data_IF_302107205753
#
_entry.id   IF_302107205753
#
_cell.length_a   1.000
_cell.length_b   1.000
_cell.length_c   1.000
_cell.angle_alpha   90.00
_cell.angle_beta   90.00
_cell.angle_gamma   90.00
#
_symmetry.space_group_name_H-M   'P 1'
#
loop_
_entity.id
_entity.type
_entity.pdbx_description
1 polymer ?
#
# COMPACT_ATOMS: atom_id res chain seq x y z
N UNK A 1 -2.55 2.18 15.14
CA UNK A 1 -1.63 1.18 14.50
C UNK A 1 -1.23 0.37 15.70
N UNK A 2 -1.63 -1.22 15.20
CA UNK A 2 -0.61 -1.89 16.46
C UNK A 2 1.19 -1.76 16.30
N UNK A 3 1.96 -1.71 17.61
CA UNK A 3 3.18 -1.42 17.60
C UNK A 3 2.86 -3.38 17.83
N UNK A 4 4.80 -3.94 16.88
CA UNK A 4 4.40 -5.40 16.78
C UNK A 4 6.08 -5.12 17.59
N UNK A 5 5.81 -5.92 18.93
CA UNK A 5 7.37 -5.78 20.34
C UNK A 5 8.03 -7.47 19.78
N UNK A 6 9.26 -7.41 19.48
CA UNK A 6 10.19 -8.85 18.83
C UNK A 6 10.35 -8.71 18.10
N UNK A 7 10.79 -9.75 17.19
CA UNK A 7 11.05 -10.15 16.31
C UNK A 7 10.51 -10.12 15.07
N UNK A 8 10.67 -9.87 13.45
CA UNK A 8 9.94 -9.53 12.80
C UNK A 8 9.73 -11.06 12.24
N UNK A 9 9.49 -12.21 12.65
CA UNK A 9 9.11 -13.38 12.10
C UNK A 9 7.40 -13.44 12.14
N UNK A 10 6.89 -14.30 11.19
CA UNK A 10 5.33 -14.41 10.74
C UNK A 10 4.64 -14.51 11.77
N UNK A 11 5.16 -15.25 12.80
CA UNK A 11 4.24 -15.94 14.24
C UNK A 11 4.18 -14.08 14.96
N UNK A 12 5.14 -13.60 15.31
CA UNK A 12 5.08 -12.21 16.06
C UNK A 12 4.25 -11.17 14.82
N UNK A 13 4.34 -11.37 13.70
CA UNK A 13 3.71 -9.76 13.10
C UNK A 13 1.79 -10.46 12.74
N UNK A 14 1.51 -12.19 12.55
CA UNK A 14 0.27 -12.42 12.83
C UNK A 14 -0.37 -12.23 14.14
N UNK A 15 0.43 -12.04 15.08
CA UNK A 15 -0.47 -12.04 16.82
C UNK A 15 -0.48 -10.36 16.81
N UNK A 16 0.26 -9.54 16.03
CA UNK A 16 -0.31 -7.86 15.88
C UNK A 16 -1.42 -7.67 14.82
N UNK A 17 -2.04 -8.53 13.99
CA UNK A 17 -2.85 -8.41 13.21
C UNK A 17 -4.31 -9.40 14.26
N UNK A 18 -3.56 -10.05 14.90
CA UNK A 18 -4.59 -10.84 15.78
C UNK A 18 -5.26 -9.94 17.01
N UNK A 19 -4.36 -9.70 17.42
CA UNK A 19 -4.85 -8.18 18.32
C UNK A 19 -5.80 -7.19 17.55
N UNK A 20 -5.58 -6.84 16.57
CA UNK A 20 -5.99 -6.05 15.50
C UNK A 20 -7.54 -6.31 14.93
N UNK A 21 -7.76 -7.56 14.88
CA UNK A 21 -8.70 -7.90 14.26
C UNK A 21 -9.99 -8.14 16.08
N UNK A 22 -9.55 -8.73 17.23
CA UNK A 22 -10.04 -8.80 18.01
C UNK A 22 -10.61 -7.74 18.75
N UNK A 23 -9.84 -6.49 18.30
CA UNK A 23 -10.23 -5.17 19.25
C UNK A 23 -11.23 -4.39 18.27
N UNK A 24 -11.00 -4.67 16.95
CA UNK A 24 -12.22 -4.16 16.11
C UNK A 24 -13.38 -5.03 15.54
N UNK A 25 -13.37 -6.13 16.71
CA UNK A 25 -14.52 -7.42 16.80
C UNK A 25 -14.86 -7.93 15.19
N UNK A 26 -13.94 -7.89 15.03
CA UNK A 26 -13.91 -8.25 13.37
C UNK A 26 -13.78 -9.72 13.26
N UNK A 27 -14.56 -10.42 12.63
CA UNK A 27 -14.44 -12.36 12.10
C UNK A 27 -13.48 -12.49 10.92
N UNK A 28 -12.57 -13.66 11.69
CA UNK A 28 -11.72 -13.80 10.62
C UNK A 28 -12.60 -14.45 9.17
N UNK A 29 -13.86 -15.08 9.22
CA UNK A 29 -14.43 -15.51 8.12
C UNK A 29 -14.84 -14.27 7.00
N UNK A 30 -14.99 -13.08 7.50
CA UNK A 30 -15.38 -12.06 7.01
C UNK A 30 -14.03 -11.27 6.27
N UNK A 31 -12.47 -11.67 6.09
CA UNK A 31 -11.49 -11.55 5.49
C UNK A 31 -11.69 -12.33 3.91
N UNK A 32 -11.39 -11.13 2.85
CA UNK A 32 -11.44 -11.98 1.49
C UNK A 32 -9.80 -11.72 0.91
N UNK A 33 -9.52 -10.76 1.42
CA UNK A 33 -8.19 -10.78 0.40
C UNK A 33 -6.69 -10.25 1.98
N UNK A 34 -5.78 -10.75 1.71
CA UNK A 34 -4.48 -10.25 2.25
C UNK A 34 -3.22 -9.65 0.92
N UNK A 35 -3.01 -8.53 1.70
CA UNK A 35 -1.93 -7.80 0.68
C UNK A 35 -0.82 -8.19 1.44
N UNK A 36 0.59 -8.71 0.53
CA UNK A 36 1.80 -8.75 1.21
C UNK A 36 2.84 -8.26 0.44
N UNK A 37 4.39 -7.97 1.43
CA UNK A 37 5.54 -7.61 0.45
C UNK A 37 6.09 -9.07 0.13
N UNK A 38 5.40 -10.33 0.39
CA UNK A 38 6.38 -11.56 -0.52
C UNK A 38 7.22 -12.27 0.48
N UNK A 39 7.82 -11.05 1.10
CA UNK A 39 8.81 -11.72 1.93
C UNK A 39 8.82 -13.06 2.97
N UNK A 40 9.65 -13.64 3.53
CA UNK A 40 10.11 -15.27 3.71
C UNK A 40 8.79 -15.33 4.68
N UNK A 41 8.75 -13.92 6.03
CA UNK A 41 8.16 -14.16 7.03
C UNK A 41 6.46 -13.84 6.89
N UNK A 42 6.11 -12.99 5.93
CA UNK A 42 5.07 -13.30 4.91
C UNK A 42 4.20 -14.29 4.62
N UNK A 43 5.03 -15.07 3.58
CA UNK A 43 4.58 -15.92 2.40
C UNK A 43 5.25 -16.79 2.67
N UNK A 44 5.76 -17.44 4.21
CA UNK A 44 6.68 -18.60 4.31
C UNK A 44 5.30 -19.94 4.29
N UNK A 45 5.42 -21.10 3.90
CA UNK A 45 4.02 -22.20 4.09
C UNK A 45 3.45 -22.36 4.73
N UNK A 46 4.40 -22.60 6.45
CA UNK A 46 3.62 -22.92 7.00
C UNK A 46 3.77 -21.70 8.10
N UNK A 47 5.32 -20.68 8.45
CA UNK A 47 4.99 -19.91 9.35
C UNK A 47 4.93 -18.56 9.28
N UNK A 48 4.26 -18.50 8.00
CA UNK A 48 4.69 -17.18 7.43
C UNK A 48 3.08 -16.71 7.70
N UNK A 49 2.85 -15.07 7.61
CA UNK A 49 2.04 -14.40 7.92
C UNK A 49 0.34 -14.95 7.09
N UNK A 50 0.57 -14.77 5.85
CA UNK A 50 0.15 -15.55 5.03
C UNK A 50 -1.00 -17.09 5.19
N UNK A 51 -0.32 -18.38 5.22
CA UNK A 51 -0.47 -19.27 6.41
C UNK A 51 -1.16 -19.02 7.45
N UNK A 52 -0.56 -18.17 8.67
CA UNK A 52 -1.64 -18.52 9.66
C UNK A 52 -2.29 -18.01 9.65
N UNK A 53 -2.93 -16.63 8.86
CA UNK A 53 -3.94 -15.91 8.73
C UNK A 53 -4.66 -16.88 7.65
N UNK A 54 -4.53 -17.57 7.20
CA UNK A 54 -5.29 -18.49 5.98
C UNK A 54 -6.54 -19.84 6.72
N UNK A 55 -5.57 -20.05 8.22
CA UNK A 55 -5.96 -21.53 9.17
C UNK A 55 -6.63 -20.62 9.98
N UNK A 56 -6.35 -19.24 10.36
CA UNK A 56 -7.75 -18.83 11.64
C UNK A 56 -8.39 -18.49 10.51
N UNK A 57 -8.96 -18.03 9.46
CA UNK A 57 -10.23 -17.77 8.26
C UNK A 57 -10.66 -19.31 8.51
N UNK A 58 -10.10 -20.04 8.08
CA UNK A 58 -10.91 -21.29 7.93
C UNK A 58 -10.80 -22.05 9.69
N UNK A 59 -10.69 -21.60 10.45
CA UNK A 59 -11.24 -21.95 11.94
C UNK A 59 -12.65 -21.40 12.05
N UNK A 60 -11.87 -20.08 11.55
CA UNK A 60 -13.76 -19.25 11.41
C UNK A 60 -14.90 -19.55 10.42
N UNK A 61 -14.86 -20.54 9.71
CA UNK A 61 -15.57 -20.32 8.72
C UNK A 61 -15.61 -20.11 7.17
N UNK A 62 -14.62 -19.46 6.87
CA UNK A 62 -14.44 -18.49 6.17
C UNK A 62 -13.78 -19.35 4.85
N UNK A 63 -13.41 -18.46 3.70
CA UNK A 63 -13.10 -19.27 2.84
C UNK A 63 -11.71 -18.87 2.50
N UNK A 64 -10.82 -19.44 2.16
CA UNK A 64 -9.45 -19.11 1.64
C UNK A 64 -8.86 -17.91 1.39
N UNK A 65 -8.50 -16.56 1.73
CA UNK A 65 -8.36 -15.93 1.17
C UNK A 65 -7.90 -15.39 0.04
N UNK A 66 -7.56 -14.24 -0.80
CA UNK A 66 -7.55 -13.99 -2.15
C UNK A 66 -5.72 -13.33 -1.50
N UNK A 67 -4.56 -14.06 -1.95
CA UNK A 67 -2.83 -13.50 -1.51
C UNK A 67 -2.60 -12.83 -2.56
N UNK A 68 -3.01 -11.88 -2.79
CA UNK A 68 -2.10 -10.58 -3.33
C UNK A 68 -0.83 -10.14 -2.97
N UNK A 69 0.20 -9.62 -3.92
CA UNK A 69 1.23 -9.05 -3.79
C UNK A 69 1.21 -7.46 -3.65
N UNK A 70 1.81 -6.72 -3.00
CA UNK A 70 2.22 -5.52 -2.82
C UNK A 70 2.24 -4.54 -3.86
N UNK A 71 1.18 -3.81 -4.32
CA UNK A 71 1.64 -3.19 -5.62
C UNK A 71 2.39 -1.86 -5.70
N UNK A 72 3.47 -1.53 -4.53
CA UNK A 72 4.34 -1.44 -4.87
C UNK A 72 5.46 -1.68 -4.78
N UNK A 73 5.66 -3.40 -4.42
CA UNK A 73 6.83 -4.10 -5.17
C UNK A 73 6.49 -4.89 -6.60
N UNK A 74 5.24 -4.97 -6.84
CA UNK A 74 4.94 -4.93 -8.05
C UNK A 74 5.18 -4.06 -9.27
N UNK A 75 5.06 -2.72 -8.88
CA UNK A 75 5.50 -1.45 -9.00
C UNK A 75 7.44 -1.05 -9.58
N UNK A 76 7.68 -1.99 -7.85
CA UNK A 76 9.18 -1.33 -7.98
C UNK A 76 9.73 -2.42 -8.81
N UNK A 77 9.19 -4.28 -9.30
CA UNK A 77 9.50 -5.01 -10.12
C UNK A 77 9.52 -4.58 -11.37
N UNK A 78 8.10 -4.30 -12.23
CA UNK A 78 8.32 -3.70 -12.68
C UNK A 78 8.95 -2.33 -13.39
N UNK A 79 9.33 -1.70 -12.54
CA UNK A 79 10.14 -0.24 -13.09
C UNK A 79 11.62 -0.97 -13.44
N UNK A 80 12.05 -2.65 -13.06
CA UNK A 80 13.01 -2.83 -13.36
C UNK A 80 13.22 -3.84 -14.69
N UNK A 81 12.16 -4.42 -15.16
CA UNK A 81 12.00 -4.97 -15.85
C UNK A 81 11.32 -4.35 -17.30
N UNK A 82 10.57 -3.41 -17.06
CA UNK A 82 10.41 -2.61 -18.40
C UNK A 82 11.37 -1.31 -18.21
N UNK A 83 11.59 -1.16 -19.33
CA UNK A 83 12.29 0.21 -19.46
C UNK A 83 11.43 1.37 -20.39
N UNK A 84 10.80 2.09 -18.84
CA UNK A 84 9.96 3.23 -18.89
C UNK A 84 11.03 4.49 -18.78
N UNK A 85 11.95 4.70 -19.13
CA UNK A 85 12.80 5.91 -19.61
C UNK A 85 12.22 7.01 -20.12
N UNK A 86 11.91 6.24 -21.67
CA UNK A 86 11.33 7.19 -22.66
C UNK A 86 9.94 8.46 -21.92
N UNK A 87 9.20 7.46 -20.74
CA UNK A 87 7.96 8.13 -20.05
C UNK A 87 8.16 8.63 -18.79
N UNK A 88 9.42 8.63 -17.97
CA UNK A 88 9.97 8.77 -16.69
C UNK A 88 10.59 9.84 -17.16
N UNK A 89 11.72 9.93 -18.05
CA UNK A 89 12.91 10.96 -18.39
C UNK A 89 11.68 12.47 -18.28
N UNK A 90 10.74 12.78 -19.06
CA UNK A 90 10.09 13.86 -19.37
C UNK A 90 9.31 14.42 -17.57
N UNK A 91 8.43 13.35 -17.28
CA UNK A 91 7.75 13.24 -16.27
C UNK A 91 8.58 13.73 -15.16
N UNK A 92 10.19 13.50 -14.90
CA UNK A 92 11.27 13.70 -13.68
C UNK A 92 11.58 15.07 -13.86
N UNK A 93 12.02 15.46 -15.20
CA UNK A 93 12.13 16.90 -16.03
C UNK A 93 11.46 17.82 -15.49
N UNK A 94 9.88 17.64 -15.84
CA UNK A 94 8.64 18.31 -15.47
C UNK A 94 8.97 18.50 -14.06
N UNK A 95 8.62 18.00 -13.00
CA UNK A 95 8.55 17.48 -11.59
C UNK A 95 10.02 18.54 -11.27
N UNK A 96 10.90 18.25 -11.96
CA UNK A 96 11.87 18.80 -10.97
C UNK A 96 12.20 20.46 -11.93
N UNK A 97 11.55 21.13 -13.02
CA UNK A 97 11.27 22.19 -13.08
C UNK A 97 10.54 22.75 -11.91
N UNK A 98 9.18 22.12 -11.79
CA UNK A 98 7.97 22.94 -10.92
C UNK A 98 8.86 23.07 -9.71
N UNK A 99 9.74 22.08 -8.97
CA UNK A 99 10.42 21.80 -7.98
C UNK A 99 11.27 23.19 -7.52
N UNK A 100 11.91 23.34 -8.43
CA UNK A 100 13.01 24.60 -8.80
C UNK A 100 12.97 25.60 -8.49
N UNK A 101 11.70 26.12 -8.67
CA UNK A 101 10.91 27.50 -8.30
C UNK A 101 9.98 27.32 -7.13
N UNK A 102 9.70 28.17 -5.83
CA UNK A 102 9.37 28.21 -5.07
C UNK A 102 8.05 28.64 -5.48
N UNK A 103 7.56 29.38 -6.24
CA UNK A 103 6.30 30.13 -7.00
C UNK A 103 5.67 28.69 -7.40
N UNK A 104 6.37 28.14 -8.63
CA UNK A 104 5.87 26.87 -9.42
C UNK A 104 5.29 26.26 -8.06
N UNK A 105 6.16 26.25 -7.64
CA UNK A 105 5.64 24.80 -6.20
C UNK A 105 4.40 25.03 -5.65
N UNK A 106 4.15 26.15 -5.15
CA UNK A 106 2.96 26.77 -4.69
C UNK A 106 1.67 26.53 -5.16
N UNK A 107 2.33 27.21 -6.68
CA UNK A 107 0.77 27.34 -7.60
C UNK A 107 0.42 25.80 -7.97
N UNK A 108 1.33 25.16 -8.47
CA UNK A 108 1.45 23.47 -8.44
C UNK A 108 0.50 23.06 -7.57
N UNK A 109 1.12 22.96 -6.36
CA UNK A 109 0.07 22.44 -4.89
C UNK A 109 -1.07 22.90 -4.59
N UNK A 110 -1.29 24.62 -5.46
CA UNK A 110 -2.88 24.79 -5.48
C UNK A 110 -3.50 24.46 -6.25
N UNK A 111 -2.66 24.07 -7.70
CA UNK A 111 -3.69 23.39 -8.56
C UNK A 111 -3.47 21.53 -8.20
N UNK A 112 -3.18 20.93 -7.83
CA UNK A 112 -3.24 19.47 -7.17
C UNK A 112 -4.59 19.69 -6.42
N UNK A 113 -4.70 20.46 -5.58
CA UNK A 113 -5.29 20.67 -4.05
C UNK A 113 -6.53 21.12 -4.72
N UNK A 114 -7.08 21.65 -5.99
CA UNK A 114 -8.26 21.69 -6.13
C UNK A 114 -8.57 20.60 -7.27
N UNK A 115 -7.53 20.37 -7.80
CA UNK A 115 -7.89 19.17 -8.80
C UNK A 115 -8.46 17.60 -7.81
N UNK A 116 -7.51 17.28 -6.78
CA UNK A 116 -8.16 16.71 -5.63
C UNK A 116 -9.63 16.85 -5.45
N UNK A 117 -9.95 18.22 -4.99
CA UNK A 117 -11.37 18.63 -4.72
C UNK A 117 -12.31 18.27 -5.81
N UNK A 118 -12.17 18.34 -6.79
CA UNK A 118 -13.27 18.40 -7.97
C UNK A 118 -13.36 16.73 -8.06
N UNK A 119 -12.33 15.83 -7.97
CA UNK A 119 -12.15 14.57 -8.28
C UNK A 119 -12.76 13.75 -7.23
N UNK A 120 -12.88 14.48 -6.14
CA UNK A 120 -13.30 13.51 -4.95
C UNK A 120 -14.98 13.21 -4.94
N UNK A 121 -15.81 14.53 -6.10
CA UNK A 121 -16.90 14.90 -6.56
C UNK A 121 -17.21 13.57 -7.92
N UNK A 122 -16.45 13.03 -8.36
CA UNK A 122 -16.08 12.25 -9.63
C UNK A 122 -16.01 10.52 -9.72
N UNK A 123 -15.55 10.55 -8.19
CA UNK A 123 -14.80 8.80 -8.39
C UNK A 123 -14.89 8.70 -6.98
N UNK A 124 -15.59 7.34 -6.62
CA UNK A 124 -15.82 6.63 -5.60
C UNK A 124 -16.51 5.37 -5.99
N UNK A 125 -15.97 4.23 -6.14
CA UNK A 125 -15.53 3.65 -4.97
C UNK A 125 -14.03 2.86 -5.34
N UNK A 126 -12.84 2.81 -6.19
CA UNK A 126 -11.98 2.56 -6.70
C UNK A 126 -10.68 2.46 -6.58
N UNK A 127 -10.05 3.61 -6.63
CA UNK A 127 -8.72 4.48 -6.85
C UNK A 127 -8.50 5.57 -6.02
N UNK A 128 -9.28 6.40 -5.32
CA UNK A 128 -9.29 7.37 -4.91
C UNK A 128 -7.72 7.11 -3.38
N UNK A 129 -8.08 6.21 -3.06
CA UNK A 129 -6.80 6.35 -1.57
C UNK A 129 -5.49 5.57 -2.19
N UNK A 130 -5.19 5.21 -2.85
CA UNK A 130 -3.75 4.60 -3.74
C UNK A 130 -3.30 6.25 -4.14
N UNK A 131 -3.81 7.14 -5.26
CA UNK A 131 -2.78 7.60 -6.29
C UNK A 131 -2.67 9.02 -5.16
N UNK A 132 -3.74 9.92 -4.45
CA UNK A 132 -3.57 10.79 -3.40
C UNK A 132 -2.61 10.56 -2.61
N UNK A 133 -2.39 9.57 -2.04
CA UNK A 133 -1.42 9.23 -0.62
C UNK A 133 0.04 8.89 -1.20
N UNK A 134 0.10 8.54 -2.40
CA UNK A 134 1.36 8.26 -3.01
C UNK A 134 1.93 9.54 -3.71
N UNK A 135 0.91 10.29 -4.33
CA UNK A 135 1.59 11.21 -4.76
C UNK A 135 1.82 12.26 -3.99
N UNK A 136 1.02 12.96 -2.83
CA UNK A 136 1.25 13.81 -1.83
C UNK A 136 2.48 12.80 -1.05
N UNK A 137 2.88 11.51 -0.79
CA UNK A 137 4.11 11.00 -0.26
C UNK A 137 5.45 11.43 -1.15
N UNK A 138 5.13 11.32 -2.48
CA UNK A 138 6.01 11.78 -3.54
C UNK A 138 6.45 12.79 -3.52
N UNK A 139 5.49 14.21 -3.44
CA UNK A 139 5.86 15.30 -3.06
C UNK A 139 6.40 15.79 -1.17
N UNK A 140 6.31 15.39 -0.97
CA UNK A 140 7.00 15.15 0.70
C UNK A 140 8.27 14.21 1.12
N UNK A 141 8.45 13.12 0.21
CA UNK A 141 9.60 11.98 0.58
C UNK A 141 11.20 12.72 0.64
N UNK A 142 11.63 14.06 -0.05
CA UNK A 142 12.36 14.62 0.42
C UNK A 142 12.72 15.96 1.55
N UNK A 143 12.79 15.00 2.43
CA UNK A 143 13.13 16.14 3.72
C UNK A 143 13.80 15.12 4.56
#
# INVERSE_FOLDING_TARGET
MYSIHGTTTGRYIFKGVEMAINQKNLRWKNLKCITTDGGKNMSGKDKGVVALVSKAVENDGGSKPLVLHCIIHQQSLCGKCLDMSEVLKPVISTVNFIRSFGLNHRQFRQFIERLEKMTYLIILPYVGLVVGKSFSAFLNFEQ
#
